data_IF_103313987395
#
_entry.id   IF_103313987395
#
_cell.length_a   1.000
_cell.length_b   1.000
_cell.length_c   1.000
_cell.angle_alpha   90.00
_cell.angle_beta   90.00
_cell.angle_gamma   90.00
#
_symmetry.space_group_name_H-M   'P 1'
#
loop_
_entity.id
_entity.type
_entity.pdbx_description
1 polymer ?
#
# COMPACT_ATOMS: atom_id res chain seq x y z
N UNK A 1 -15.47 -10.51 42.33
CA UNK A 1 -16.39 -10.74 41.34
C UNK A 1 -16.71 -9.56 40.28
N UNK A 2 -16.75 -8.73 40.71
CA UNK A 2 -16.49 -7.55 39.14
C UNK A 2 -15.76 -7.57 38.51
N UNK A 3 -14.38 -7.70 38.74
CA UNK A 3 -12.91 -7.92 37.80
C UNK A 3 -13.41 -9.21 36.82
N UNK A 4 -13.71 -10.20 37.09
CA UNK A 4 -14.06 -11.20 36.19
C UNK A 4 -15.06 -10.88 35.27
N UNK A 5 -16.34 -10.43 35.66
CA UNK A 5 -16.89 -9.83 34.97
C UNK A 5 -16.92 -8.77 33.66
N UNK A 6 -15.98 -8.26 33.71
CA UNK A 6 -14.72 -6.82 33.17
C UNK A 6 -14.04 -7.76 32.20
N UNK A 7 -13.50 -8.89 32.74
CA UNK A 7 -12.46 -9.58 32.07
C UNK A 7 -13.06 -10.24 30.82
N UNK A 8 -14.13 -10.94 30.95
CA UNK A 8 -15.36 -11.92 30.41
C UNK A 8 -15.21 -11.03 29.39
N UNK A 9 -16.46 -10.05 29.33
CA UNK A 9 -16.79 -8.52 28.56
C UNK A 9 -15.53 -8.38 27.50
N UNK A 10 -14.68 -7.92 27.84
CA UNK A 10 -13.50 -7.94 27.27
C UNK A 10 -13.10 -8.65 26.01
N UNK A 11 -12.68 -10.45 26.59
CA UNK A 11 -12.60 -11.34 26.53
C UNK A 11 -13.44 -11.53 24.79
N UNK A 12 -14.83 -11.48 25.02
CA UNK A 12 -16.31 -11.59 24.18
C UNK A 12 -16.11 -10.44 23.17
N UNK A 13 -15.69 -9.31 23.59
CA UNK A 13 -15.30 -8.36 22.84
C UNK A 13 -14.54 -8.36 21.53
N UNK A 14 -13.20 -8.67 21.98
CA UNK A 14 -12.28 -9.06 21.51
C UNK A 14 -12.48 -10.04 20.53
N UNK A 15 -12.89 -11.53 20.75
CA UNK A 15 -13.01 -12.70 19.83
C UNK A 15 -14.47 -12.38 18.71
N UNK A 16 -15.21 -11.67 19.12
CA UNK A 16 -16.10 -11.15 18.39
C UNK A 16 -15.62 -10.09 17.28
N UNK A 17 -14.63 -9.16 17.22
CA UNK A 17 -13.87 -8.33 16.94
C UNK A 17 -12.99 -8.64 15.49
N UNK A 18 -12.09 -9.81 16.43
CA UNK A 18 -11.69 -10.90 15.31
C UNK A 18 -12.27 -11.90 14.68
N UNK A 19 -13.64 -12.26 14.94
CA UNK A 19 -14.11 -13.03 14.00
C UNK A 19 -14.64 -12.19 12.94
N UNK A 20 -15.04 -10.60 13.41
CA UNK A 20 -15.51 -10.41 12.11
C UNK A 20 -14.41 -9.53 11.21
N UNK A 21 -13.56 -9.26 11.57
CA UNK A 21 -11.81 -9.05 10.92
C UNK A 21 -11.91 -10.30 9.65
N UNK A 22 -11.29 -11.35 10.79
CA UNK A 22 -11.19 -12.47 9.71
C UNK A 22 -12.18 -12.29 8.48
N UNK A 23 -13.75 -12.60 8.92
CA UNK A 23 -14.62 -12.67 8.17
C UNK A 23 -14.22 -11.93 6.49
N UNK A 24 -14.04 -10.12 7.29
CA UNK A 24 -13.93 -9.71 5.76
C UNK A 24 -12.76 -9.61 5.64
N UNK A 25 -11.51 -10.00 5.65
CA UNK A 25 -10.53 -10.67 5.19
C UNK A 25 -10.56 -11.75 4.08
N UNK A 26 -11.11 -12.65 4.89
CA UNK A 26 -11.38 -13.96 4.13
C UNK A 26 -12.12 -14.16 2.59
N UNK A 27 -13.20 -12.52 2.97
CA UNK A 27 -14.15 -12.14 1.99
C UNK A 27 -12.87 -11.42 0.28
N UNK A 28 -12.51 -10.38 0.91
CA UNK A 28 -11.40 -10.01 -0.30
C UNK A 28 -10.68 -10.81 -0.29
N UNK A 29 -9.98 -12.11 0.38
CA UNK A 29 -8.63 -12.76 -0.56
C UNK A 29 -9.63 -13.77 -1.36
N UNK A 30 -11.03 -13.78 -0.96
CA UNK A 30 -11.82 -14.69 -2.27
C UNK A 30 -12.07 -14.25 -3.31
N UNK A 31 -12.31 -12.88 -3.18
CA UNK A 31 -12.77 -12.02 -4.49
C UNK A 31 -11.06 -11.61 -5.33
N UNK A 32 -9.91 -11.70 -4.28
CA UNK A 32 -8.59 -11.46 -5.28
C UNK A 32 -8.08 -13.14 -5.90
N UNK A 33 -8.66 -14.01 -5.02
CA UNK A 33 -8.26 -15.31 -5.88
C UNK A 33 -9.13 -15.49 -6.96
N UNK A 34 -10.41 -15.05 -7.20
CA UNK A 34 -10.96 -15.19 -8.05
C UNK A 34 -10.59 -14.38 -9.55
N UNK A 35 -10.22 -13.14 -9.27
CA UNK A 35 -9.85 -12.00 -10.11
C UNK A 35 -8.35 -12.45 -10.72
N UNK A 36 -6.97 -13.30 -9.97
CA UNK A 36 -6.46 -13.70 -10.26
C UNK A 36 -5.94 -14.33 -11.79
N UNK A 37 -7.00 -14.59 -12.22
CA UNK A 37 -7.45 -15.44 -13.38
C UNK A 37 -7.53 -14.79 -14.48
N UNK A 38 -7.79 -13.52 -14.06
CA UNK A 38 -8.35 -12.65 -15.48
C UNK A 38 -7.16 -11.92 -15.57
N UNK A 39 -7.34 -11.36 -17.40
CA UNK A 39 -6.55 -10.59 -17.83
C UNK A 39 -6.44 -8.91 -17.07
N UNK A 40 -7.69 -8.33 -16.52
CA UNK A 40 -7.71 -7.16 -15.70
C UNK A 40 -9.14 -7.01 -15.44
N UNK A 41 -9.63 -6.11 -14.63
CA UNK A 41 -10.81 -5.86 -14.12
C UNK A 41 -10.80 -4.41 -13.93
N UNK A 42 -12.26 -3.63 -14.27
CA UNK A 42 -12.24 -2.11 -13.75
C UNK A 42 -13.18 -2.02 -12.71
N UNK A 43 -12.88 -1.00 -12.14
CA UNK A 43 -13.55 -0.17 -10.64
C UNK A 43 -14.38 0.49 -11.51
N UNK A 44 -16.07 0.16 -11.77
CA UNK A 44 -17.07 1.54 -12.05
C UNK A 44 -17.25 2.04 -10.14
N UNK A 45 -16.96 3.88 -10.51
CA UNK A 45 -17.42 4.82 -9.64
C UNK A 45 -18.58 4.98 -9.65
N UNK A 46 -19.19 5.39 -7.80
CA UNK A 46 -19.84 6.31 -7.79
C UNK A 46 -19.96 7.57 -7.01
N UNK A 47 -20.57 8.50 -7.21
CA UNK A 47 -20.40 9.87 -6.70
C UNK A 47 -21.02 9.51 -5.04
N UNK A 48 -21.01 10.42 -3.98
CA UNK A 48 -21.54 11.12 -2.69
C UNK A 48 -21.97 12.27 -3.18
N UNK A 49 -23.09 12.43 -2.19
CA UNK A 49 -23.78 14.06 -2.16
C UNK A 49 -23.14 15.14 -2.41
N UNK A 50 -21.58 15.13 -1.99
CA UNK A 50 -20.54 16.29 -1.84
C UNK A 50 -19.77 16.18 -3.43
N UNK A 51 -19.69 15.18 -4.25
CA UNK A 51 -19.26 14.72 -5.18
C UNK A 51 -17.74 13.58 -5.31
N UNK A 52 -17.43 13.29 -4.11
CA UNK A 52 -16.79 12.40 -3.75
C UNK A 52 -16.69 10.88 -4.73
N UNK A 53 -15.84 10.39 -5.33
CA UNK A 53 -16.30 9.58 -5.92
C UNK A 53 -16.00 7.94 -5.05
N UNK A 54 -16.19 6.67 -5.59
CA UNK A 54 -16.15 5.81 -4.58
C UNK A 54 -16.37 4.41 -5.47
N UNK A 55 -15.38 3.48 -5.47
CA UNK A 55 -15.64 2.03 -5.99
C UNK A 55 -16.97 1.54 -5.63
N UNK A 56 -17.83 0.95 -6.81
CA UNK A 56 -19.53 0.15 -6.49
C UNK A 56 -19.01 -0.90 -5.82
N UNK A 57 -17.74 -1.76 -5.76
CA UNK A 57 -16.95 -2.61 -5.45
C UNK A 57 -16.91 -3.01 -4.30
N UNK A 58 -17.42 -3.40 -2.81
CA UNK A 58 -18.05 -3.66 -1.41
C UNK A 58 -16.41 -4.11 -0.87
N UNK A 59 -15.46 -5.04 -1.47
CA UNK A 59 -14.82 -6.11 -1.01
C UNK A 59 -13.86 -5.48 -0.96
N UNK A 60 -13.12 -6.38 -2.55
CA UNK A 60 -11.80 -5.43 -2.80
C UNK A 60 -11.78 -4.75 -3.70
N UNK A 61 -11.08 -3.38 -3.33
CA UNK A 61 -10.81 -2.01 -3.49
C UNK A 61 -9.66 -1.44 -3.08
N UNK A 62 -9.43 -0.62 -4.12
CA UNK A 62 -7.96 0.39 -3.75
C UNK A 62 -8.25 1.32 -3.01
N UNK A 63 -9.69 1.73 -2.54
CA UNK A 63 -9.56 2.01 -1.48
C UNK A 63 -9.88 1.79 0.23
N UNK A 64 -9.69 0.15 -0.42
CA UNK A 64 -9.67 -0.78 1.12
C UNK A 64 -8.64 -0.31 2.09
N UNK A 65 -8.23 -1.38 2.90
CA UNK A 65 -6.91 -1.93 3.89
C UNK A 65 -5.56 -1.95 3.56
N UNK A 66 -4.70 -1.47 3.76
CA UNK A 66 -3.50 -1.86 2.92
C UNK A 66 -2.97 -3.08 2.24
N UNK A 67 -3.57 -4.30 2.65
CA UNK A 67 -3.61 -5.61 2.19
C UNK A 67 -4.58 -5.57 0.69
N UNK A 68 -5.65 -4.40 0.91
CA UNK A 68 -6.20 -4.65 -0.65
C UNK A 68 -5.42 -3.98 -1.61
N UNK A 69 -4.69 -2.53 -1.21
CA UNK A 69 -3.96 -1.79 -2.13
C UNK A 69 -2.58 -2.56 -2.25
N UNK A 70 -2.13 -3.43 -1.49
CA UNK A 70 -0.76 -4.50 -1.53
C UNK A 70 -0.98 -5.52 -2.77
N UNK A 71 -2.20 -5.73 -2.88
CA UNK A 71 -2.89 -7.03 -4.05
C UNK A 71 -2.81 -6.40 -5.20
N UNK A 72 -3.11 -5.38 -5.51
CA UNK A 72 -3.69 -4.40 -6.75
C UNK A 72 -2.60 -3.66 -7.19
N UNK A 73 -2.66 -4.13 -8.30
CA UNK A 73 -1.68 -3.15 -9.70
C UNK A 73 -2.43 -3.01 -10.66
N UNK A 74 -1.81 -2.33 -11.63
CA UNK A 74 -2.30 -1.90 -13.29
C UNK A 74 -2.20 -3.13 -13.72
N UNK A 75 -3.42 -3.31 -14.91
CA UNK A 75 -3.23 -4.25 -15.55
C UNK A 75 -2.32 -3.78 -16.30
N UNK A 76 -2.69 -2.76 -16.93
CA UNK A 76 -1.17 -2.02 -18.43
C UNK A 76 -0.31 -1.76 -17.41
N UNK A 77 1.18 -2.09 -17.68
CA UNK A 77 2.01 -1.99 -16.92
C UNK A 77 2.77 -1.05 -18.26
N UNK A 78 3.70 -0.73 -17.30
CA UNK A 78 4.41 0.72 -18.37
C UNK A 78 6.25 0.87 -18.17
N UNK A 79 7.14 0.79 -19.33
CA UNK A 79 8.54 1.12 -18.39
C UNK A 79 9.19 2.14 -17.71
N UNK A 80 9.46 1.54 -16.59
CA UNK A 80 9.99 3.19 -15.79
C UNK A 80 10.60 4.01 -15.83
N UNK A 81 11.75 3.62 -16.99
CA UNK A 81 12.40 5.10 -17.68
C UNK A 81 13.41 5.29 -16.25
N UNK A 82 14.22 6.20 -16.52
CA UNK A 82 14.90 7.19 -15.59
C UNK A 82 14.03 7.44 -14.26
N UNK A 83 13.12 7.83 -14.17
CA UNK A 83 11.89 8.81 -13.69
C UNK A 83 11.20 8.01 -12.61
N UNK A 84 10.62 6.73 -13.70
CA UNK A 84 9.91 6.16 -12.61
C UNK A 84 10.64 5.24 -11.99
N UNK A 85 11.99 4.66 -12.04
CA UNK A 85 12.90 3.99 -11.23
C UNK A 85 12.94 4.87 -9.79
N UNK A 86 13.32 6.35 -10.10
CA UNK A 86 13.26 7.65 -9.45
C UNK A 86 11.83 7.13 -8.11
N UNK A 87 11.14 7.34 -8.99
CA UNK A 87 9.78 7.30 -7.88
C UNK A 87 9.30 5.94 -7.42
N UNK A 88 9.62 4.69 -7.77
CA UNK A 88 9.27 3.44 -7.35
C UNK A 88 10.39 3.53 -5.90
N UNK A 89 11.22 3.79 -6.14
CA UNK A 89 12.04 4.21 -4.84
C UNK A 89 11.54 5.28 -3.84
N UNK A 90 11.27 6.63 -3.99
CA UNK A 90 10.59 7.30 -3.20
C UNK A 90 9.34 6.34 -3.03
N UNK A 91 7.99 5.92 -3.74
CA UNK A 91 7.10 5.04 -3.21
C UNK A 91 7.14 4.53 -2.17
N UNK A 92 8.63 3.22 -2.15
CA UNK A 92 8.85 2.23 -1.15
C UNK A 92 9.35 3.28 0.05
N UNK A 93 9.76 4.33 -0.32
CA UNK A 93 10.38 4.93 0.83
C UNK A 93 9.00 5.62 1.93
N UNK A 94 7.88 5.72 0.79
CA UNK A 94 6.82 6.55 1.80
C UNK A 94 6.28 5.53 2.46
N UNK A 95 6.08 4.47 1.63
CA UNK A 95 5.39 3.28 2.18
C UNK A 95 5.52 2.43 3.65
N UNK A 96 7.07 2.47 3.70
CA UNK A 96 8.08 2.61 4.75
C UNK A 96 7.46 3.45 5.75
N UNK A 97 7.09 4.40 5.87
CA UNK A 97 6.64 5.27 6.58
C UNK A 97 8.04 5.43 7.78
N UNK A 98 7.50 5.65 9.42
CA UNK A 98 8.14 5.72 10.39
C UNK A 98 8.66 7.14 10.20
N UNK A 99 8.79 8.57 9.88
CA UNK A 99 9.71 9.54 9.22
C UNK A 99 10.46 9.72 8.05
N UNK A 100 10.31 8.70 7.27
CA UNK A 100 11.14 8.60 6.41
C UNK A 100 10.22 9.34 5.24
N UNK A 101 9.28 8.91 5.03
CA UNK A 101 8.08 9.65 4.40
C UNK A 101 7.99 11.23 4.69
N UNK A 102 8.59 11.74 5.81
CA UNK A 102 8.70 13.18 6.01
C UNK A 102 10.19 13.56 4.84
N UNK A 103 11.15 13.16 4.42
CA UNK A 103 12.53 12.90 3.96
C UNK A 103 12.46 13.96 2.55
N UNK A 104 13.39 14.66 2.68
CA UNK A 104 13.48 15.20 0.99
C UNK A 104 13.32 13.68 0.09
N UNK A 105 13.12 13.99 -1.28
CA UNK A 105 13.16 13.20 -2.54
C UNK A 105 15.17 12.44 -2.27
N UNK A 106 15.65 13.15 -2.46
CA UNK A 106 17.32 12.93 -1.90
C UNK A 106 17.25 12.31 -0.78
N UNK A 107 16.79 12.28 0.48
CA UNK A 107 17.36 11.68 1.48
C UNK A 107 16.15 10.27 1.51
N UNK A 108 14.96 9.77 0.84
CA UNK A 108 14.46 8.77 0.77
C UNK A 108 15.34 7.85 -0.63
N UNK A 109 15.78 8.20 -1.46
CA UNK A 109 16.45 7.55 -2.33
C UNK A 109 17.51 7.08 -1.40
N UNK A 110 18.14 8.08 -0.44
CA UNK A 110 18.85 7.86 -0.15
C UNK A 110 18.59 6.55 0.89
N UNK A 111 17.92 6.74 1.80
CA UNK A 111 17.35 5.78 2.36
C UNK A 111 17.11 4.32 1.52
N UNK A 112 16.80 3.83 0.89
CA UNK A 112 16.56 3.18 -0.20
C UNK A 112 17.85 2.25 -0.93
N UNK A 113 18.60 3.26 -1.12
CA UNK A 113 19.77 2.11 -1.36
C UNK A 113 20.87 1.85 -0.50
N UNK A 114 20.53 2.03 1.03
CA UNK A 114 21.08 1.61 2.29
C UNK A 114 20.03 0.59 2.57
N UNK A 115 18.89 0.08 1.89
CA UNK A 115 18.32 -0.88 2.73
C UNK A 115 17.88 -2.11 1.36
N UNK A 116 18.92 -1.83 0.24
CA UNK A 116 18.79 -2.70 -0.79
C UNK A 116 18.73 -4.18 -0.51
N UNK A 117 19.75 -4.60 0.57
CA UNK A 117 19.92 -6.10 1.18
C UNK A 117 18.48 -6.67 1.57
N UNK A 118 17.71 -5.73 2.29
CA UNK A 118 16.61 -6.04 3.43
C UNK A 118 15.34 -5.93 2.45
N UNK A 119 15.11 -5.37 1.52
CA UNK A 119 14.72 -4.30 0.00
C UNK A 119 14.21 -5.99 -0.90
N UNK A 120 16.26 -6.61 -0.95
CA UNK A 120 15.95 -8.05 -2.11
C UNK A 120 15.53 -9.30 -0.52
N UNK A 121 16.05 -9.09 0.45
CA UNK A 121 14.91 -10.00 1.26
C UNK A 121 14.19 -9.99 1.17
N UNK A 122 13.21 -9.17 1.82
CA UNK A 122 12.20 -9.04 1.68
C UNK A 122 10.63 -9.80 -0.15
N UNK A 123 11.74 -9.22 -1.02
CA UNK A 123 11.23 -9.60 -2.60
C UNK A 123 11.06 -11.28 -2.27
N UNK A 124 12.72 -11.62 -2.20
CA UNK A 124 13.03 -13.25 -2.39
C UNK A 124 12.17 -14.24 -1.04
N UNK A 125 12.16 -13.90 0.19
CA UNK A 125 11.77 -14.57 1.14
C UNK A 125 10.34 -13.76 2.37
N UNK A 126 9.75 -13.31 1.61
CA UNK A 126 8.92 -12.69 2.30
C UNK A 126 8.35 -13.15 3.76
N UNK A 127 8.65 -14.10 4.12
CA UNK A 127 7.74 -15.08 5.63
C UNK A 127 8.84 -15.20 6.27
N UNK A 128 9.73 -15.77 5.51
CA UNK A 128 11.05 -17.35 6.36
C UNK A 128 12.44 -16.04 6.35
N UNK A 129 12.59 -15.05 5.69
CA UNK A 129 13.57 -14.08 5.87
C UNK A 129 13.57 -12.92 7.14
N UNK A 130 14.13 -11.57 6.71
CA UNK A 130 14.17 -10.85 8.13
C UNK A 130 12.76 -10.19 8.07
N UNK A 131 11.99 -10.18 7.19
CA UNK A 131 10.64 -9.67 7.56
C UNK A 131 10.71 -8.27 7.64
N UNK A 132 11.64 -7.47 7.28
CA UNK A 132 11.87 -6.01 6.91
C UNK A 132 10.86 -5.20 7.23
N UNK A 133 9.81 -5.99 6.10
CA UNK A 133 8.80 -5.34 5.29
C UNK A 133 7.37 -5.31 6.40
N UNK A 134 7.69 -6.21 7.34
CA UNK A 134 6.36 -6.25 8.54
C UNK A 134 5.83 -5.30 9.42
N UNK A 135 7.45 -4.43 9.75
CA UNK A 135 7.24 -3.29 11.02
C UNK A 135 7.50 -2.15 10.23
N UNK A 136 6.55 -1.51 9.54
CA UNK A 136 6.09 -0.24 8.73
C UNK A 136 5.01 -0.29 8.81
N UNK A 137 4.61 1.06 8.24
CA UNK A 137 2.90 2.07 8.38
C UNK A 137 2.17 0.95 7.42
N UNK A 138 2.78 0.48 6.30
CA UNK A 138 1.97 0.90 5.19
C UNK A 138 2.43 -0.91 4.15
N UNK A 139 2.65 -1.96 5.04
CA UNK A 139 3.29 -3.21 4.91
C UNK A 139 3.42 -3.91 4.30
N UNK A 140 1.66 -4.46 3.26
CA UNK A 140 1.48 -4.90 2.12
C UNK A 140 1.95 -4.56 0.97
N UNK A 141 1.63 -2.99 0.76
CA UNK A 141 2.36 -2.20 -0.11
C UNK A 141 3.84 -1.63 -0.20
N UNK A 142 4.32 -1.59 0.83
CA UNK A 142 6.12 -1.42 1.57
C UNK A 142 6.42 -3.43 0.58
N UNK A 143 5.54 -4.33 0.70
CA UNK A 143 6.31 -5.36 -0.02
C UNK A 143 6.50 -5.49 -1.17
N UNK A 144 5.08 -5.16 -1.95
CA UNK A 144 4.74 -4.98 -3.10
C UNK A 144 5.93 -4.30 -4.14
N UNK A 145 6.44 -3.10 -3.30
CA UNK A 145 7.30 -2.09 -3.76
C UNK A 145 8.81 -2.61 -3.37
N UNK A 146 8.80 -3.69 -2.79
CA UNK A 146 10.24 -4.32 -2.74
C UNK A 146 9.99 -5.63 -3.54
N UNK A 147 9.39 -6.07 -4.17
CA UNK A 147 9.23 -7.07 -5.07
C UNK A 147 9.17 -6.67 -6.46
N UNK A 148 8.35 -5.29 -6.77
CA UNK A 148 8.65 -4.85 -8.35
C UNK A 148 9.78 -3.79 -8.17
N UNK A 149 10.70 -2.88 -7.25
CA UNK A 149 11.96 -2.42 -7.19
C UNK A 149 13.40 -3.72 -7.39
N UNK A 150 12.72 -4.97 -6.89
CA UNK A 150 13.42 -5.85 -6.97
C UNK A 150 13.75 -6.53 -8.17
N UNK A 151 12.76 -6.92 -9.09
CA UNK A 151 12.36 -7.27 -10.07
C UNK A 151 13.33 -6.52 -11.27
N UNK A 152 12.79 -5.25 -11.33
CA UNK A 152 13.37 -4.36 -12.08
C UNK A 152 15.15 -3.97 -11.69
N UNK A 153 15.54 -3.97 -10.30
CA UNK A 153 16.84 -3.81 -10.40
C UNK A 153 17.45 -5.00 -10.85
N UNK A 154 17.05 -6.70 -10.39
CA UNK A 154 18.03 -7.72 -11.13
C UNK A 154 17.57 -7.81 -12.86
N UNK A 155 16.88 -6.51 -13.65
CA UNK A 155 16.78 -6.81 -15.11
C UNK A 155 17.78 -6.19 -15.42
N UNK A 156 17.96 -6.71 -16.80
CA UNK A 156 19.80 -6.14 -17.38
C UNK A 156 19.20 -5.05 -17.95
N UNK A 157 18.40 -4.46 -17.51
CA UNK A 157 17.66 -2.87 -17.97
C UNK A 157 16.74 -2.18 -17.45
N UNK A 158 17.53 -2.02 -15.99
CA UNK A 158 16.35 -0.97 -14.95
C UNK A 158 15.40 -0.58 -15.33
N UNK A 159 15.63 0.24 -16.62
CA UNK A 159 15.15 1.52 -16.81
C UNK A 159 14.20 1.46 -17.32
N UNK A 160 13.98 -0.25 -18.87
CA UNK A 160 13.06 -0.95 -19.02
C UNK A 160 12.19 -1.59 -18.85
N UNK A 161 12.81 -2.16 -17.30
CA UNK A 161 11.47 -2.77 -16.83
C UNK A 161 9.88 -2.20 -16.54
N UNK A 162 9.27 -3.34 -16.96
CA UNK A 162 8.25 -2.80 -16.97
C UNK A 162 7.81 -3.18 -15.41
N UNK A 163 6.87 -2.12 -14.83
CA UNK A 163 6.35 -1.66 -13.64
C UNK A 163 5.02 -1.85 -13.61
N UNK A 164 3.76 -2.53 -13.05
CA UNK A 164 2.13 -2.28 -12.78
C UNK A 164 2.02 -1.44 -11.52
N UNK A 165 3.25 -1.30 -10.73
CA UNK A 165 2.64 -0.70 -9.48
C UNK A 165 2.39 0.73 -9.85
N UNK A 166 1.12 0.67 -8.83
CA UNK A 166 0.77 2.06 -8.70
C UNK A 166 1.77 2.93 -7.60
N UNK A 167 2.19 4.59 -8.19
CA UNK A 167 2.69 4.93 -7.14
C UNK A 167 1.86 6.02 -6.72
N UNK A 168 1.78 5.89 -5.43
CA UNK A 168 0.86 7.21 -5.07
C UNK A 168 1.54 8.19 -4.59
N UNK A 169 0.90 9.65 -5.30
CA UNK A 169 1.31 10.92 -4.73
C UNK A 169 -0.38 11.24 -3.85
N UNK A 170 0.07 12.16 -2.28
CA UNK A 170 -0.93 12.31 -1.64
C UNK A 170 -0.78 13.97 -0.96
N UNK A 171 -1.74 14.22 -0.89
CA UNK A 171 -1.43 16.05 -0.93
C UNK A 171 -1.83 15.96 1.26
N UNK A 172 -0.49 16.66 1.73
CA UNK A 172 -0.59 16.63 3.21
C UNK A 172 -1.67 17.60 3.40
N UNK A 173 -2.76 17.17 3.99
CA UNK A 173 -3.91 18.18 4.81
C UNK A 173 -4.33 18.91 3.74
N UNK A 174 -4.92 18.01 2.24
CA UNK A 174 -5.94 19.07 1.16
C UNK A 174 -6.96 20.05 1.97
N UNK A 175 -7.76 19.57 2.67
CA UNK A 175 -8.93 20.62 2.85
C UNK A 175 -7.83 22.23 3.90
N UNK A 176 -6.93 21.85 3.90
CA UNK A 176 -5.83 23.16 4.58
C UNK A 176 -5.42 23.98 3.27
N UNK A 177 -4.51 23.49 2.40
CA UNK A 177 -4.46 23.54 1.20
C UNK A 177 -5.67 24.39 0.57
N UNK A 178 -6.82 23.90 0.16
CA UNK A 178 -7.91 24.49 -0.27
C UNK A 178 -8.30 25.88 0.38
N UNK A 179 -8.24 25.77 1.54
CA UNK A 179 -8.57 27.09 2.33
C UNK A 179 -7.45 28.38 2.27
N UNK A 180 -5.68 27.89 2.24
CA UNK A 180 -5.26 28.36 2.17
C UNK A 180 -5.06 29.23 0.25
N UNK A 181 -5.58 28.79 -0.48
CA UNK A 181 -5.31 29.20 -1.88
C UNK A 181 -6.65 29.63 -2.22
N UNK A 182 -8.00 29.41 -1.67
CA UNK A 182 -9.16 30.55 -1.44
C UNK A 182 -8.87 31.66 -0.44
N UNK A 183 -8.11 31.68 0.50
CA UNK A 183 -7.89 32.74 1.67
C UNK A 183 -6.73 33.95 0.90
N UNK A 184 -6.01 33.20 -0.05
CA UNK A 184 -4.74 33.49 -0.46
C UNK A 184 -3.53 33.75 0.77
N UNK A 185 -3.61 32.82 2.27
CA UNK A 185 -2.87 32.79 2.78
C UNK A 185 -1.44 32.62 2.45
N UNK A 186 -0.50 32.89 3.69
CA UNK A 186 1.07 33.22 3.20
C UNK A 186 1.67 32.71 4.42
#
# INVERSE_FOLDING_TARGET
MQKWKWSLKKAKKTNRELHAERCDNELKLSVAHKMREEDGFYYPHNLDFRGRAYPMHPHLSHLGSDHCRGVLEYAEGLSLGKYGLCWLKIHLANKYGGGIEKLSHEGKLAFVENQLFDIFDSAANPVDGNCWWTNVEDPFQCLAACMDLSDALRSPSPYHAVSHLPIHQDGSCNGLQHYAALGRDY
#
